data_IF_072781840654
#
_entry.id   IF_072781840654
#
_cell.length_a   1.000
_cell.length_b   1.000
_cell.length_c   1.000
_cell.angle_alpha   90.00
_cell.angle_beta   90.00
_cell.angle_gamma   90.00
#
_symmetry.space_group_name_H-M   'P 1'
#
loop_
_entity.id
_entity.type
_entity.pdbx_description
1 polymer ?
#
# COMPACT_ATOMS: atom_id res chain seq x y z
N UNK A 1 -6.27 14.77 -11.42
CA UNK A 1 -7.02 14.94 -10.77
C UNK A 1 -6.21 16.01 -9.19
N UNK A 2 -7.03 16.97 -8.48
CA UNK A 2 -7.07 17.16 -7.08
C UNK A 2 -7.31 16.89 -6.29
N UNK A 3 -6.74 16.20 -5.16
CA UNK A 3 -7.42 15.43 -3.93
C UNK A 3 -7.62 16.69 -2.93
N UNK A 4 -8.35 16.93 -2.90
CA UNK A 4 -8.39 17.28 -1.12
C UNK A 4 -8.12 16.96 0.52
N UNK A 5 -7.63 17.38 1.34
CA UNK A 5 -7.82 16.41 2.55
C UNK A 5 -9.16 16.59 3.11
N UNK A 6 -10.09 16.32 2.59
CA UNK A 6 -11.27 16.39 3.11
C UNK A 6 -12.51 14.94 3.24
N UNK A 7 -13.74 15.67 3.86
CA UNK A 7 -14.18 14.44 4.09
C UNK A 7 -15.28 14.25 2.92
N UNK A 8 -15.50 15.02 1.71
CA UNK A 8 -15.81 14.43 0.19
C UNK A 8 -14.94 13.38 0.11
N UNK A 9 -14.04 13.44 -0.05
CA UNK A 9 -12.79 12.72 -0.35
C UNK A 9 -12.84 11.29 0.02
N UNK A 10 -12.65 11.80 1.98
CA UNK A 10 -12.43 10.31 2.70
C UNK A 10 -13.99 9.88 2.32
N UNK A 11 -15.13 10.37 2.00
CA UNK A 11 -16.47 9.56 1.45
C UNK A 11 -16.24 8.71 0.21
N UNK A 12 -15.72 9.55 -0.52
CA UNK A 12 -15.58 8.95 -2.17
C UNK A 12 -14.79 8.03 -2.00
N UNK A 13 -13.91 7.77 -1.23
CA UNK A 13 -12.96 6.46 -1.37
C UNK A 13 -13.77 5.45 -0.53
N UNK A 14 -14.22 5.90 0.11
CA UNK A 14 -15.01 4.94 1.33
C UNK A 14 -16.20 4.12 0.38
N UNK A 15 -16.43 4.92 -0.52
CA UNK A 15 -18.07 4.39 -1.10
C UNK A 15 -17.24 3.44 -1.76
N UNK A 16 -16.16 3.65 -2.55
CA UNK A 16 -15.47 3.33 -3.89
C UNK A 16 -15.25 1.96 -2.94
N UNK A 17 -14.59 1.65 -2.50
CA UNK A 17 -14.02 0.45 -1.51
C UNK A 17 -15.26 -0.57 -1.09
N UNK A 18 -16.36 -0.05 -0.79
CA UNK A 18 -18.01 -0.40 -0.56
C UNK A 18 -17.91 -1.12 -1.40
N UNK A 19 -18.36 -0.44 -2.83
CA UNK A 19 -18.95 -0.93 -4.20
C UNK A 19 -17.67 -2.21 -4.99
N UNK A 20 -16.87 -1.82 -4.36
CA UNK A 20 -15.55 -2.82 -4.94
C UNK A 20 -15.70 -4.61 -4.42
N UNK A 21 -16.44 -5.14 -4.94
CA UNK A 21 -15.97 -6.69 -4.05
C UNK A 21 -14.68 -7.08 -4.42
N UNK A 22 -13.79 -7.08 -3.04
CA UNK A 22 -12.76 -7.97 -2.84
C UNK A 22 -12.92 -8.79 -2.81
N UNK A 23 -11.31 -9.33 -4.17
CA UNK A 23 -11.22 -10.69 -3.81
C UNK A 23 -10.06 -11.01 -2.78
N UNK A 24 -11.15 -11.81 -1.48
CA UNK A 24 -9.90 -12.57 -0.88
C UNK A 24 -9.64 -13.60 -1.14
N UNK A 25 -8.24 -13.80 -1.19
CA UNK A 25 -7.61 -15.29 -1.35
C UNK A 25 -7.72 -16.40 -0.29
N UNK A 26 -8.88 -16.94 -0.32
CA UNK A 26 -8.55 -18.32 0.55
C UNK A 26 -8.25 -19.21 0.05
N UNK A 27 -6.74 -19.11 0.11
CA UNK A 27 -5.95 -20.64 -0.03
C UNK A 27 -4.17 -20.60 -0.34
N UNK A 28 -3.56 -21.03 0.09
CA UNK A 28 -2.13 -21.37 -0.26
C UNK A 28 -1.25 -21.22 1.36
N UNK A 29 0.00 -22.12 0.73
CA UNK A 29 1.01 -22.12 2.14
C UNK A 29 1.44 -20.81 2.27
N UNK A 30 0.62 -19.76 1.45
CA UNK A 30 1.67 -18.22 1.49
C UNK A 30 1.60 -17.70 3.49
N UNK A 31 2.04 -17.07 3.36
CA UNK A 31 1.79 -16.05 5.12
C UNK A 31 1.26 -14.94 5.06
N UNK A 32 0.51 -14.91 5.32
CA UNK A 32 -0.39 -13.98 6.02
C UNK A 32 0.34 -12.53 6.24
N UNK A 33 0.25 -11.26 5.68
CA UNK A 33 0.83 -10.00 5.82
C UNK A 33 -0.91 -9.05 5.70
N UNK A 34 -0.16 -7.63 6.56
CA UNK A 34 -1.46 -6.71 5.93
C UNK A 34 -0.60 -5.20 5.70
N UNK A 35 -0.58 -4.40 4.82
CA UNK A 35 0.17 -3.47 4.74
C UNK A 35 -1.12 -2.22 4.72
N UNK A 36 -0.39 -0.71 5.15
CA UNK A 36 -1.36 0.34 5.59
C UNK A 36 -0.83 1.14 4.40
N UNK A 37 -2.22 1.42 3.56
CA UNK A 37 -2.41 2.82 2.30
C UNK A 37 -3.04 3.95 3.37
N UNK A 38 -2.31 4.63 4.20
CA UNK A 38 -2.83 5.29 5.31
C UNK A 38 -2.93 6.74 4.61
N UNK A 39 -3.68 7.51 3.73
CA UNK A 39 -4.23 8.68 3.11
C UNK A 39 -4.36 9.78 4.36
N UNK A 40 -3.33 10.55 4.09
CA UNK A 40 -2.85 11.70 4.99
C UNK A 40 -3.09 12.80 4.51
N UNK A 41 -2.82 14.29 5.34
CA UNK A 41 -2.98 15.89 4.82
C UNK A 41 -1.38 15.72 3.96
N UNK A 42 -1.15 16.63 3.13
CA UNK A 42 0.07 16.81 2.18
C UNK A 42 0.21 18.24 1.71
N UNK A 43 -0.02 18.93 2.81
CA UNK A 43 -0.15 20.48 2.34
C UNK A 43 -1.53 20.61 2.34
N UNK A 44 -2.49 21.04 1.38
CA UNK A 44 -3.78 21.58 1.50
C UNK A 44 -4.62 20.57 0.73
N UNK A 45 -3.38 19.46 0.58
CA UNK A 45 -3.98 17.90 -0.51
C UNK A 45 -4.09 17.02 0.23
N UNK A 46 -4.14 15.96 0.00
CA UNK A 46 -4.50 14.73 0.55
C UNK A 46 -2.90 13.84 -0.02
N UNK A 47 -2.50 13.38 0.83
CA UNK A 47 -1.22 12.21 0.15
C UNK A 47 -1.09 10.71 0.37
N UNK A 48 -0.43 10.32 0.79
CA UNK A 48 0.02 8.70 0.98
C UNK A 48 1.17 8.73 1.28
N UNK A 49 1.12 7.67 2.96
CA UNK A 49 2.95 7.36 3.59
C UNK A 49 3.46 6.22 2.73
N UNK A 50 4.74 6.24 2.45
CA UNK A 50 5.35 5.12 1.99
C UNK A 50 6.36 5.25 3.36
N UNK A 51 7.37 4.13 3.78
CA UNK A 51 8.32 3.92 4.12
C UNK A 51 9.76 3.78 3.33
N UNK A 52 11.15 3.83 3.90
CA UNK A 52 12.05 3.61 3.50
C UNK A 52 12.69 2.60 4.60
N UNK A 53 13.16 1.22 4.13
CA UNK A 53 13.37 -0.26 5.18
C UNK A 53 14.47 0.52 5.34
N UNK A 54 15.21 0.19 6.65
CA UNK A 54 16.45 0.62 7.30
C UNK A 54 17.31 -0.73 6.29
N UNK A 55 18.73 -0.67 5.77
CA UNK A 55 19.75 -0.86 5.54
C UNK A 55 20.39 -2.51 6.23
N UNK A 56 20.06 -2.49 7.39
CA UNK A 56 20.77 -3.92 8.41
C UNK A 56 19.11 -4.91 8.14
N UNK A 57 17.85 -4.46 7.71
CA UNK A 57 17.20 -5.69 7.35
C UNK A 57 17.50 -6.23 6.17
N UNK A 58 18.03 -7.79 6.50
CA UNK A 58 18.23 -8.53 5.48
C UNK A 58 17.88 -8.59 4.11
N UNK A 59 16.48 -8.12 4.02
CA UNK A 59 15.83 -8.41 2.72
C UNK A 59 15.14 -6.81 2.68
N UNK A 60 15.36 -6.22 1.31
CA UNK A 60 14.77 -5.47 0.87
C UNK A 60 15.00 -3.71 1.34
N UNK A 61 16.50 -3.80 1.81
CA UNK A 61 17.00 -2.25 2.65
C UNK A 61 16.69 -1.38 1.42
N UNK A 62 16.62 -0.21 1.98
CA UNK A 62 16.32 0.72 1.61
C UNK A 62 15.37 1.18 0.27
N UNK A 63 14.66 -0.09 -0.34
CA UNK A 63 13.34 -0.37 -0.81
C UNK A 63 11.97 0.93 -0.07
N UNK A 64 11.04 1.43 -1.06
CA UNK A 64 10.08 1.59 -0.75
C UNK A 64 8.83 0.70 -0.61
N UNK A 65 8.35 0.88 0.93
CA UNK A 65 6.90 0.30 1.55
C UNK A 65 5.93 0.70 1.78
N UNK A 66 5.15 0.15 1.90
CA UNK A 66 4.14 1.03 2.86
C UNK A 66 4.13 0.40 4.06
N UNK A 67 4.03 0.84 5.41
CA UNK A 67 3.68 -0.01 6.83
C UNK A 67 3.08 -1.24 6.71
N UNK A 68 3.95 -2.10 7.03
CA UNK A 68 2.79 -3.30 7.43
C UNK A 68 3.65 -4.62 7.72
N UNK A 69 3.68 -5.59 7.81
CA UNK A 69 4.03 -6.99 8.35
C UNK A 69 3.18 -8.21 8.53
N UNK A 70 3.24 -9.45 9.32
CA UNK A 70 2.65 -10.67 9.63
C UNK A 70 1.47 -9.92 9.86
N UNK A 71 0.56 -11.35 10.05
CA UNK A 71 -0.72 -11.22 10.48
C UNK A 71 0.37 -11.93 12.15
N UNK A 72 -0.33 -11.59 13.02
CA UNK A 72 0.03 -12.47 14.34
C UNK A 72 -1.30 -13.42 14.84
N UNK A 73 -0.98 -14.26 15.67
CA UNK A 73 -1.87 -15.52 16.09
C UNK A 73 -3.38 -14.93 16.33
N UNK A 74 -4.43 -15.42 15.31
CA UNK A 74 -6.25 -14.87 15.44
C UNK A 74 -6.25 -13.35 15.09
N UNK A 75 -5.18 -12.75 14.66
CA UNK A 75 -5.17 -11.39 14.14
C UNK A 75 -5.96 -11.18 12.83
N UNK A 76 -6.71 -10.07 12.47
CA UNK A 76 -7.50 -10.15 11.26
C UNK A 76 -6.09 -8.70 10.67
N UNK A 77 -6.33 -8.65 9.46
CA UNK A 77 -5.91 -7.65 8.23
C UNK A 77 -6.00 -6.44 9.09
N UNK A 78 -7.40 -5.88 9.74
CA UNK A 78 -7.21 -4.68 10.06
C UNK A 78 -6.50 -4.14 11.22
N UNK A 79 -6.60 -5.42 12.14
CA UNK A 79 -5.74 -4.81 13.13
C UNK A 79 -4.13 -5.12 12.98
N UNK A 80 -3.69 -6.25 12.24
CA UNK A 80 -2.18 -6.27 11.37
C UNK A 80 -1.79 -4.96 11.34
N UNK A 81 -2.56 -4.13 9.84
CA UNK A 81 -2.54 -3.36 9.36
C UNK A 81 -2.23 -1.76 10.77
N UNK A 82 -3.08 -1.78 11.21
CA UNK A 82 -3.66 -0.74 12.42
C UNK A 82 -2.34 -1.04 13.36
N UNK A 83 -1.45 -2.15 13.45
CA UNK A 83 -0.37 -2.23 14.53
C UNK A 83 0.51 -1.95 13.74
N UNK A 84 0.69 -2.51 12.27
CA UNK A 84 2.31 -2.41 12.01
C UNK A 84 2.36 -0.51 11.94
N UNK A 85 1.30 -0.42 11.76
CA UNK A 85 0.76 1.31 11.57
C UNK A 85 1.59 2.11 12.72
N UNK A 86 1.15 1.68 13.84
CA UNK A 86 1.42 1.84 15.24
C UNK A 86 2.85 2.01 15.24
N UNK A 87 3.42 0.74 14.73
CA UNK A 87 4.90 0.01 15.05
C UNK A 87 5.76 0.67 14.67
N UNK A 88 5.60 0.96 13.08
CA UNK A 88 6.52 1.32 12.44
C UNK A 88 6.54 3.04 12.05
N UNK A 89 5.58 3.79 12.45
CA UNK A 89 5.40 5.18 12.09
C UNK A 89 4.80 5.87 13.31
N UNK A 90 4.02 5.08 14.12
CA UNK A 90 3.71 5.76 15.62
C UNK A 90 2.63 6.41 15.05
N UNK A 91 1.95 5.93 14.27
CA UNK A 91 0.51 6.49 14.09
C UNK A 91 -0.67 5.60 14.90
N UNK A 92 -1.63 6.10 15.78
CA UNK A 92 -2.30 5.25 16.62
C UNK A 92 -3.24 5.80 15.76
N UNK A 93 -4.33 4.68 15.04
CA UNK A 93 -5.24 4.90 14.53
C UNK A 93 -6.49 4.17 14.95
N UNK A 94 -7.76 4.37 15.55
CA UNK A 94 -8.94 3.78 15.60
C UNK A 94 -9.33 3.35 14.74
N UNK A 95 -10.26 1.71 14.98
CA UNK A 95 -11.12 1.19 13.46
C UNK A 95 -12.12 1.69 12.81
N UNK A 96 -12.38 2.85 13.50
CA UNK A 96 -13.37 3.91 12.86
C UNK A 96 -12.55 5.03 11.43
N UNK A 97 -11.47 5.08 11.65
CA UNK A 97 -10.37 5.30 10.59
C UNK A 97 -10.46 4.23 9.21
N UNK A 98 -10.57 3.25 9.11
CA UNK A 98 -10.67 2.36 8.02
C UNK A 98 -11.57 2.24 7.26
N UNK A 99 -11.36 3.10 5.94
CA UNK A 99 -11.78 3.32 4.79
C UNK A 99 -12.23 2.24 4.07
N UNK A 100 -11.68 0.83 4.12
CA UNK A 100 -12.09 -0.37 3.44
C UNK A 100 -10.48 -1.00 3.18
N UNK A 101 -10.72 -2.38 2.26
CA UNK A 101 -9.34 -2.92 2.13
C UNK A 101 -9.90 -3.38 0.66
N UNK A 102 -9.05 -3.32 -0.12
CA UNK A 102 -8.30 -4.05 -1.34
C UNK A 102 -8.46 -5.37 -1.47
N UNK A 103 -8.00 -6.00 -2.65
CA UNK A 103 -7.77 -7.50 -2.86
C UNK A 103 -6.43 -8.17 -2.50
N UNK A 104 -6.34 -9.44 -2.23
CA UNK A 104 -5.06 -9.69 -1.46
C UNK A 104 -4.47 -9.86 -2.89
N UNK A 105 -3.14 -9.82 -2.42
CA UNK A 105 -1.59 -9.93 -3.64
C UNK A 105 -1.31 -11.24 -3.02
N UNK A 106 -0.80 -11.96 -3.79
CA UNK A 106 -0.11 -13.05 -3.83
C UNK A 106 1.80 -12.81 -4.49
N UNK A 107 2.53 -12.49 -3.05
CA UNK A 107 3.91 -12.27 -3.42
C UNK A 107 4.64 -13.41 -3.75
N UNK A 108 5.73 -13.48 -4.80
CA UNK A 108 6.75 -14.42 -4.79
C UNK A 108 7.88 -14.84 -3.89
N UNK A 109 7.33 -13.86 -3.13
CA UNK A 109 8.65 -14.12 -1.81
C UNK A 109 7.66 -14.96 -0.54
N UNK A 110 6.53 -15.21 -0.89
CA UNK A 110 5.67 -16.42 0.09
C UNK A 110 4.72 -15.61 1.02
N UNK A 111 4.08 -14.65 0.44
CA UNK A 111 3.25 -13.92 1.53
C UNK A 111 2.23 -13.61 0.33
N UNK A 112 0.63 -13.17 1.02
CA UNK A 112 -0.41 -13.43 0.56
C UNK A 112 -0.58 -11.67 1.72
N UNK A 113 -0.68 -10.43 1.12
CA UNK A 113 -0.71 -9.36 1.55
C UNK A 113 -2.29 -8.92 1.50
N UNK A 114 -2.69 -7.98 2.35
CA UNK A 114 -4.07 -7.73 2.46
C UNK A 114 -3.47 -6.03 2.42
N UNK A 115 -4.40 -5.27 1.65
CA UNK A 115 -3.95 -3.84 1.78
C UNK A 115 -5.22 -3.30 2.40
N UNK A 116 -5.36 -2.50 3.51
CA UNK A 116 -5.90 -2.05 4.34
C UNK A 116 -5.64 -0.27 3.78
N UNK A 117 -7.05 0.35 3.89
CA UNK A 117 -6.97 1.59 3.71
C UNK A 117 -7.34 2.42 4.51
N UNK A 118 -7.06 3.49 4.99
CA UNK A 118 -6.94 4.13 6.55
C UNK A 118 -7.25 5.35 6.22
N UNK A 119 -7.68 6.68 6.80
CA UNK A 119 -7.82 7.90 7.05
C UNK A 119 -6.42 8.10 8.04
N UNK A 120 -5.51 9.21 7.70
CA UNK A 120 -5.14 9.70 9.14
C UNK A 120 -4.85 10.75 8.75
N UNK A 121 -5.91 11.79 9.86
CA UNK A 121 -5.78 13.02 9.96
C UNK A 121 -5.00 13.74 10.60
N UNK A 122 -4.70 13.24 12.35
CA UNK A 122 -3.54 13.60 12.82
C UNK A 122 -2.45 12.87 12.56
N UNK A 123 -1.40 13.53 12.18
CA UNK A 123 0.04 13.04 12.29
C UNK A 123 1.40 13.55 13.14
N UNK A 124 0.96 14.34 14.30
CA UNK A 124 1.87 15.36 15.38
C UNK A 124 2.63 13.70 16.04
N UNK A 125 2.27 12.74 16.49
CA UNK A 125 3.10 11.71 17.10
C UNK A 125 3.83 11.05 15.52
N UNK A 126 3.55 11.43 14.67
CA UNK A 126 4.48 10.56 13.50
C UNK A 126 5.89 10.44 14.23
N UNK A 127 6.27 9.06 13.71
CA UNK A 127 7.85 8.84 14.40
C UNK A 127 8.21 7.93 13.59
N UNK A 128 9.40 7.80 13.19
CA UNK A 128 9.99 6.09 12.85
C UNK A 128 10.15 5.55 13.65
N UNK A 129 10.14 4.39 13.81
CA UNK A 129 10.94 3.48 14.12
C UNK A 129 12.28 3.10 13.77
N UNK A 130 13.08 3.68 14.43
CA UNK A 130 14.67 3.55 14.29
C UNK A 130 14.80 2.39 13.58
N UNK A 131 14.35 1.24 14.16
CA UNK A 131 14.59 -0.68 14.00
C UNK A 131 14.53 -1.04 12.65
N UNK A 132 13.50 -0.26 12.20
CA UNK A 132 13.08 -1.08 10.91
C UNK A 132 12.06 0.03 9.89
N UNK A 133 11.96 1.82 10.20
CA UNK A 133 12.12 2.34 9.20
C UNK A 133 13.29 3.47 9.46
N UNK A 134 13.66 3.51 8.01
CA UNK A 134 14.64 4.86 7.95
C UNK A 134 14.26 6.26 8.12
N UNK A 135 13.32 5.82 7.45
CA UNK A 135 12.81 7.38 7.05
C UNK A 135 11.31 7.06 6.68
N UNK A 136 10.06 7.73 6.82
CA UNK A 136 8.99 8.39 6.84
C UNK A 136 8.77 9.04 5.15
N UNK A 137 7.74 8.96 4.00
CA UNK A 137 7.87 10.01 3.54
C UNK A 137 6.22 10.10 2.49
N UNK A 138 5.59 11.18 3.17
CA UNK A 138 4.01 11.55 2.38
C UNK A 138 4.55 11.86 0.92
N UNK A 139 3.68 11.22 -0.18
CA UNK A 139 3.47 11.53 -1.47
C UNK A 139 2.37 11.96 -1.66
N UNK A 140 1.73 13.13 -2.60
CA UNK A 140 0.84 13.37 -3.07
C UNK A 140 0.23 12.17 -3.53
N UNK A 141 -1.16 12.25 -3.82
CA UNK A 141 -1.81 11.56 -4.46
C UNK A 141 -2.32 11.20 -5.76
N UNK A 142 -1.74 12.51 -6.29
CA UNK A 142 -1.93 12.96 -7.76
C UNK A 142 -0.28 12.41 -8.57
N UNK A 143 0.18 11.86 -7.77
CA UNK A 143 1.59 10.83 -7.93
C UNK A 143 1.41 9.03 -8.79
N UNK A 144 -0.04 9.33 -7.77
CA UNK A 144 -0.12 7.52 -8.39
C UNK A 144 -1.30 7.51 -9.69
N UNK A 145 -1.63 8.81 -10.79
CA UNK A 145 -1.81 9.42 -11.55
C UNK A 145 -1.03 10.11 -12.42
N UNK A 146 0.00 9.89 -12.23
CA UNK A 146 1.26 10.27 -13.25
C UNK A 146 1.41 10.17 -14.72
N UNK A 147 1.23 10.72 -15.80
CA UNK A 147 1.27 10.54 -17.23
C UNK A 147 2.40 9.53 -17.25
N UNK A 148 2.75 8.47 -17.80
CA UNK A 148 3.64 7.55 -18.14
C UNK A 148 3.62 6.12 -17.13
N UNK A 149 2.42 6.28 -16.02
CA UNK A 149 2.82 5.81 -14.79
C UNK A 149 1.44 5.37 -14.78
N UNK A 150 1.41 3.89 -14.48
CA UNK A 150 2.39 2.53 -14.12
C UNK A 150 2.68 2.56 -15.36
N UNK A 151 3.61 1.78 -15.74
CA UNK A 151 4.43 0.81 -16.62
C UNK A 151 4.58 -0.28 -16.49
N UNK A 152 3.95 -1.09 -17.44
CA UNK A 152 4.36 -2.41 -17.55
C UNK A 152 5.20 -3.18 -18.56
N UNK A 153 5.39 -3.94 -18.08
CA UNK A 153 6.87 -4.48 -18.69
C UNK A 153 7.04 -5.91 -18.90
N UNK A 154 7.45 -6.41 -20.16
CA UNK A 154 7.29 -7.88 -20.06
C UNK A 154 8.66 -8.41 -19.81
N UNK A 155 8.78 -9.79 -19.63
CA UNK A 155 10.30 -10.23 -18.68
C UNK A 155 9.81 -11.77 -19.63
N UNK A 156 11.25 -12.37 -19.50
CA UNK A 156 10.91 -13.79 -20.24
C UNK A 156 10.84 -14.76 -19.10
N UNK A 157 10.83 -14.50 -17.91
CA UNK A 157 10.05 -15.19 -16.81
C UNK A 157 9.00 -15.61 -16.30
N UNK A 158 8.25 -14.59 -17.12
CA UNK A 158 6.47 -15.06 -16.72
C UNK A 158 5.91 -14.10 -17.70
N UNK A 159 4.79 -14.99 -18.16
CA UNK A 159 3.93 -14.22 -18.92
C UNK A 159 3.42 -12.77 -18.25
N UNK A 160 2.79 -13.00 -16.92
CA UNK A 160 2.36 -11.97 -15.83
C UNK A 160 2.77 -11.04 -16.31
N UNK A 161 2.30 -9.24 -16.55
CA UNK A 161 3.54 -8.04 -16.63
C UNK A 161 3.90 -7.62 -15.17
N UNK A 162 4.93 -7.23 -15.20
CA UNK A 162 5.57 -6.35 -14.38
C UNK A 162 5.04 -5.25 -14.19
N UNK A 163 5.03 -4.81 -13.33
CA UNK A 163 4.24 -3.37 -12.87
C UNK A 163 5.32 -2.78 -11.78
N UNK A 164 5.62 -1.28 -12.23
CA UNK A 164 6.29 -0.23 -11.38
C UNK A 164 5.29 1.19 -11.21
N UNK A 165 5.56 1.74 -10.30
CA UNK A 165 5.11 3.13 -10.23
C UNK A 165 6.18 4.24 -10.33
N UNK A 166 6.03 4.98 -11.27
CA UNK A 166 6.88 6.19 -10.78
C UNK A 166 6.93 7.32 -9.97
N UNK A 167 7.66 7.01 -8.98
CA UNK A 167 6.63 8.16 -7.39
C UNK A 167 8.31 9.00 -7.46
N UNK A 168 8.42 10.69 -7.14
CA UNK A 168 8.82 11.51 -7.22
C UNK A 168 9.91 11.08 -8.41
N UNK A 169 11.47 10.79 -8.12
CA UNK A 169 12.03 10.46 -9.17
C UNK A 169 13.00 8.80 -9.00
N UNK A 170 11.83 8.19 -8.17
CA UNK A 170 12.07 6.60 -8.15
C UNK A 170 10.76 5.82 -8.98
N UNK A 171 11.58 4.58 -9.16
CA UNK A 171 10.28 3.21 -9.37
C UNK A 171 10.14 2.49 -8.54
N UNK A 172 9.30 2.22 -8.13
CA UNK A 172 8.80 1.88 -7.13
C UNK A 172 7.99 0.40 -7.61
N UNK A 173 8.29 -0.84 -7.29
CA UNK A 173 7.79 -2.09 -8.23
C UNK A 173 6.78 -3.04 -7.15
N UNK A 174 6.18 -4.21 -7.77
CA UNK A 174 5.77 -5.20 -6.70
C UNK A 174 6.63 -5.64 -6.04
N UNK A 175 5.77 -6.06 -4.70
CA UNK A 175 4.42 -6.21 -4.26
C UNK A 175 3.27 -4.20 -4.12
N UNK A 176 3.80 -2.79 -3.38
CA UNK A 176 3.94 -2.11 -3.32
C UNK A 176 2.84 -1.11 -4.52
N UNK A 177 3.73 -1.65 -5.85
CA UNK A 177 3.25 -0.66 -6.81
C UNK A 177 1.57 -1.66 -7.39
N UNK A 178 1.76 -2.84 -7.19
CA UNK A 178 0.42 -3.36 -7.55
C UNK A 178 -0.92 -2.80 -6.66
N UNK A 179 -0.29 -2.72 -5.26
CA UNK A 179 -1.04 -2.39 -4.59
C UNK A 179 -1.43 -0.92 -4.42
N UNK A 180 -0.46 0.21 -4.51
CA UNK A 180 -1.32 1.47 -4.92
C UNK A 180 -1.64 1.36 -6.54
N UNK A 181 -1.37 0.81 -6.76
CA UNK A 181 -2.26 1.55 -8.65
C UNK A 181 -3.63 0.88 -8.52
N UNK A 182 -3.95 -0.40 -7.94
CA UNK A 182 -5.41 -1.19 -7.44
C UNK A 182 -5.93 0.07 -6.79
N UNK A 183 -5.28 0.40 -5.29
CA UNK A 183 -6.16 1.67 -4.91
C UNK A 183 -6.20 2.74 -5.59
N UNK A 184 -5.40 3.49 -6.52
CA UNK A 184 -5.65 4.72 -7.64
C UNK A 184 -6.78 4.39 -8.39
N UNK A 185 -6.94 3.31 -9.16
CA UNK A 185 -8.13 2.81 -9.89
C UNK A 185 -9.23 3.01 -9.10
N UNK A 186 -9.55 2.28 -7.86
CA UNK A 186 -10.41 1.94 -7.45
C UNK A 186 -11.11 2.86 -6.50
N UNK A 187 -9.87 3.37 -5.59
CA UNK A 187 -10.48 4.29 -4.56
C UNK A 187 -10.93 5.61 -4.88
N UNK A 188 -9.18 6.34 -5.98
CA UNK A 188 -9.48 7.38 -6.39
C UNK A 188 -10.35 7.41 -7.64
N UNK A 189 -10.19 6.40 -8.84
CA UNK A 189 -10.39 6.35 -10.00
C UNK A 189 -12.55 5.91 -9.76
N UNK A 190 -12.67 5.05 -9.15
CA UNK A 190 -13.88 3.76 -9.06
C UNK A 190 -14.43 2.69 -10.42
N UNK A 191 -13.08 2.74 -10.97
CA UNK A 191 -12.83 1.37 -11.41
C UNK A 191 -12.29 -0.16 -10.81
N UNK A 192 -13.05 -0.98 -11.21
CA UNK A 192 -12.88 -2.27 -10.38
C UNK A 192 -11.75 -2.58 -11.25
N UNK A 193 -10.35 -2.34 -10.98
CA UNK A 193 -9.28 -3.36 -11.79
C UNK A 193 -8.44 -4.05 -10.17
N UNK A 194 -8.64 -5.13 -11.18
CA UNK A 194 -7.76 -6.50 -10.34
C UNK A 194 -6.06 -5.82 -10.54
N UNK A 195 -5.24 -6.41 -9.61
CA UNK A 195 -3.95 -6.41 -10.02
C UNK A 195 -3.43 -8.03 -9.18
N UNK A 196 -3.97 -9.07 -8.28
CA UNK A 196 -3.66 -9.92 -8.21
C UNK A 196 -2.56 -10.48 -9.61
N UNK A 197 -3.27 -10.71 -10.71
CA UNK A 197 -2.36 -11.16 -12.13
C UNK A 197 -0.69 -10.29 -12.14
N UNK A 198 -0.90 -9.42 -11.99
CA UNK A 198 0.40 -8.84 -12.16
C UNK A 198 1.86 -9.43 -11.22
N UNK A 199 2.90 -8.96 -11.92
CA UNK A 199 4.40 -10.06 -11.43
C UNK A 199 5.14 -9.07 -10.97
N UNK A 200 5.31 -9.53 -10.05
CA UNK A 200 7.03 -8.84 -9.49
C UNK A 200 8.24 -8.79 -10.06
N UNK A 201 9.64 -8.43 -10.48
CA UNK A 201 10.56 -7.88 -11.33
C UNK A 201 11.45 -9.28 -10.23
N UNK A 202 12.07 -10.14 -11.04
CA UNK A 202 12.86 -11.24 -10.92
C UNK A 202 13.70 -11.23 -9.47
N UNK A 203 14.77 -9.97 -8.93
CA UNK A 203 14.83 -9.96 -8.00
C UNK A 203 14.04 -9.69 -7.09
N UNK A 204 12.84 -9.48 -7.02
CA UNK A 204 12.16 -9.63 -5.49
C UNK A 204 11.41 -11.20 -5.29
N UNK A 205 11.91 -12.23 -5.90
CA UNK A 205 10.99 -13.36 -6.05
C UNK A 205 11.84 -14.08 -4.74
N UNK A 206 12.80 -13.75 -4.04
CA UNK A 206 13.47 -14.22 -3.07
C UNK A 206 13.74 -13.59 -1.95
#
# INVERSE_FOLDING_TARGET
MSYFFDNALRTAIRTRLDLFPREALHQGALKRAAVAIAVVPHEEKAGFLLTRRVAKLTSHAGQWALPGGRLDEGEGPVEAALRELREEVALDLPPSEVLGMLDDYPTRSGYLITPVVVWAADLAAMAPNADEVASIHPFPLSELEREGSPLFLTIPESERPVIRLLLGESHVHAPTAAVLHQFAEVGLAGRATRVAHMEQPVWAWR
#
